data_IF_130548964320
#
_entry.id   IF_130548964320
#
_cell.length_a   1.000
_cell.length_b   1.000
_cell.length_c   1.000
_cell.angle_alpha   90.00
_cell.angle_beta   90.00
_cell.angle_gamma   90.00
#
_symmetry.space_group_name_H-M   'P 1'
#
loop_
_entity.id
_entity.type
_entity.pdbx_description
1 polymer ?
#
# COMPACT_ATOMS: atom_id res chain seq x y z
N UNK A 1 0.40 4.71 25.27
CA UNK A 1 0.20 6.06 23.99
C UNK A 1 -0.30 5.53 23.20
N UNK A 2 -0.42 4.58 22.35
CA UNK A 2 -1.25 4.38 21.25
C UNK A 2 -2.53 4.88 21.22
N UNK A 3 -3.40 5.06 22.89
CA UNK A 3 -4.64 5.78 22.73
C UNK A 3 -4.89 6.64 22.60
N UNK A 4 -4.14 7.19 23.10
CA UNK A 4 -4.04 8.94 23.12
C UNK A 4 -3.60 9.34 21.55
N UNK A 5 -3.03 8.93 20.72
CA UNK A 5 -3.02 8.98 19.63
C UNK A 5 -3.92 8.97 18.90
N UNK A 6 -4.59 8.15 18.95
CA UNK A 6 -6.42 7.67 19.03
C UNK A 6 -6.83 8.81 18.47
N UNK A 7 -7.17 9.42 20.01
CA UNK A 7 -7.69 10.26 20.59
C UNK A 7 -7.56 12.16 19.63
N UNK A 8 -6.68 11.82 20.31
CA UNK A 8 -5.74 12.86 19.33
C UNK A 8 -6.18 13.23 17.29
N UNK A 9 -6.18 12.12 16.82
CA UNK A 9 -6.61 11.92 15.78
C UNK A 9 -7.74 12.36 15.32
N UNK A 10 -8.19 11.43 15.99
CA UNK A 10 -9.94 12.11 16.00
C UNK A 10 -10.13 12.93 16.48
N UNK A 11 -9.79 13.87 17.18
CA UNK A 11 -9.95 15.42 17.77
C UNK A 11 -9.65 16.25 16.03
N UNK A 12 -8.69 15.68 15.63
CA UNK A 12 -7.91 16.49 14.59
C UNK A 12 -8.63 16.36 13.21
N UNK A 13 -9.37 15.14 12.99
CA UNK A 13 -9.91 14.73 12.36
C UNK A 13 -11.31 15.83 12.34
N UNK A 14 -11.76 15.89 13.22
CA UNK A 14 -13.14 16.73 13.59
C UNK A 14 -12.96 17.54 13.11
N UNK A 15 -12.18 18.59 14.17
CA UNK A 15 -11.53 20.04 13.54
C UNK A 15 -11.32 20.17 12.03
N UNK A 16 -10.70 19.67 11.14
CA UNK A 16 -10.60 18.87 10.04
C UNK A 16 -11.77 19.45 9.20
N UNK A 17 -12.99 18.44 9.44
CA UNK A 17 -14.14 17.98 8.90
C UNK A 17 -14.82 19.74 9.03
N UNK A 18 -14.80 20.38 10.24
CA UNK A 18 -15.71 21.33 10.86
C UNK A 18 -15.22 22.37 9.43
N UNK A 19 -14.22 22.53 9.88
CA UNK A 19 -13.11 23.53 8.80
C UNK A 19 -13.78 23.62 7.29
N UNK A 20 -13.24 22.09 7.09
CA UNK A 20 -13.82 21.86 5.76
C UNK A 20 -15.21 22.50 5.41
N UNK A 21 -16.25 21.76 6.14
CA UNK A 21 -17.41 21.95 5.76
C UNK A 21 -18.20 23.75 6.09
N UNK A 22 -17.20 24.08 6.64
CA UNK A 22 -17.72 26.11 7.21
C UNK A 22 -17.45 26.42 5.97
N UNK A 23 -15.94 25.91 4.93
CA UNK A 23 -15.81 26.28 3.45
C UNK A 23 -16.64 25.80 2.92
N UNK A 24 -17.06 24.72 2.61
CA UNK A 24 -18.09 24.55 1.75
C UNK A 24 -19.39 25.26 1.75
N UNK A 25 -20.01 25.32 2.72
CA UNK A 25 -20.92 26.20 3.04
C UNK A 25 -20.66 27.43 2.71
N UNK A 26 -19.98 28.25 2.72
CA UNK A 26 -19.60 29.48 2.04
C UNK A 26 -19.49 30.02 1.05
N UNK A 27 -19.58 28.75 0.14
CA UNK A 27 -19.17 28.54 -1.19
C UNK A 27 -20.39 28.49 -1.88
N UNK A 28 -21.02 27.83 -1.29
CA UNK A 28 -22.59 27.17 -1.63
C UNK A 28 -23.63 28.73 -1.42
N UNK A 29 -23.50 28.58 -0.49
CA UNK A 29 -24.19 30.26 -0.10
C UNK A 29 -24.12 31.22 -0.90
N UNK A 30 -22.83 31.54 -1.48
CA UNK A 30 -22.57 32.35 -2.46
C UNK A 30 -23.90 32.32 -3.98
N UNK A 31 -24.20 30.85 -4.10
CA UNK A 31 -24.67 30.27 -5.08
C UNK A 31 -26.60 30.41 -4.70
N UNK A 32 -26.87 29.52 -3.78
CA UNK A 32 -28.22 29.81 -3.66
C UNK A 32 -28.93 30.66 -2.68
N UNK A 33 -27.86 31.62 -2.00
CA UNK A 33 -28.21 32.90 -2.13
C UNK A 33 -29.45 32.64 -0.39
N UNK A 34 -30.08 31.50 0.02
CA UNK A 34 -30.63 31.27 0.78
C UNK A 34 -30.16 30.82 2.16
N UNK A 35 -30.58 30.71 3.83
CA UNK A 35 -30.21 29.89 4.58
C UNK A 35 -30.64 28.89 4.50
N UNK A 36 -29.67 27.81 4.35
CA UNK A 36 -30.05 26.32 4.64
C UNK A 36 -29.05 25.68 5.61
N UNK A 37 -28.56 26.92 6.54
CA UNK A 37 -27.20 26.52 7.34
C UNK A 37 -27.92 25.33 8.44
N UNK A 38 -29.04 25.01 8.78
CA UNK A 38 -29.39 24.39 9.64
C UNK A 38 -29.14 22.33 9.01
N UNK A 39 -29.91 22.70 8.08
CA UNK A 39 -29.88 21.22 7.32
C UNK A 39 -28.48 21.28 6.23
N UNK A 40 -28.31 21.64 6.24
CA UNK A 40 -26.33 21.62 5.69
C UNK A 40 -25.44 21.18 6.62
N UNK A 41 -25.82 21.56 8.02
CA UNK A 41 -25.30 21.22 9.27
C UNK A 41 -24.97 20.11 10.12
N UNK A 42 -26.45 19.93 9.78
CA UNK A 42 -27.03 18.44 9.87
C UNK A 42 -26.76 17.20 9.56
N UNK A 43 -26.95 17.40 7.62
CA UNK A 43 -26.14 16.75 6.83
C UNK A 43 -24.98 16.41 7.01
N UNK A 44 -24.24 17.50 6.84
CA UNK A 44 -22.43 17.42 6.82
C UNK A 44 -22.73 16.42 8.31
N UNK A 45 -22.89 16.77 9.35
CA UNK A 45 -22.02 16.29 10.92
C UNK A 45 -22.67 14.59 10.74
N UNK A 46 -23.66 14.06 10.61
CA UNK A 46 -24.30 13.18 10.16
C UNK A 46 -23.29 12.20 9.41
N UNK A 47 -22.85 12.55 8.02
CA UNK A 47 -21.56 12.20 6.90
C UNK A 47 -20.70 12.16 7.70
N UNK A 48 -20.17 13.34 9.14
CA UNK A 48 -18.95 13.69 9.36
C UNK A 48 -18.46 12.20 10.98
N UNK A 49 -20.08 11.83 10.98
CA UNK A 49 -20.07 10.60 12.33
C UNK A 49 -20.18 9.25 11.24
N UNK A 50 -21.53 9.41 10.82
CA UNK A 50 -21.57 8.27 10.43
C UNK A 50 -20.61 7.05 9.44
N UNK A 51 -19.60 7.49 8.56
CA UNK A 51 -18.83 7.11 7.95
C UNK A 51 -17.56 6.88 8.65
N UNK A 52 -16.90 7.49 9.63
CA UNK A 52 -15.53 7.03 10.25
C UNK A 52 -16.10 5.76 11.25
N UNK A 53 -17.40 6.35 11.92
CA UNK A 53 -17.72 5.01 12.66
C UNK A 53 -17.97 3.65 12.63
N UNK A 54 -18.71 3.69 11.31
CA UNK A 54 -19.20 2.32 10.49
C UNK A 54 -17.50 1.54 9.87
N UNK A 55 -16.73 2.94 9.80
CA UNK A 55 -15.15 2.15 8.92
C UNK A 55 -14.26 2.12 10.13
N UNK A 56 -14.74 2.40 11.81
CA UNK A 56 -14.09 2.12 13.19
C UNK A 56 -14.87 0.62 13.19
N UNK A 57 -16.62 0.60 13.34
CA UNK A 57 -17.24 -0.74 13.41
C UNK A 57 -16.27 -1.85 12.88
N UNK A 58 -16.49 -1.68 11.22
CA UNK A 58 -16.49 -2.70 10.74
C UNK A 58 -14.86 -3.16 10.91
N UNK A 59 -14.21 -2.25 11.49
CA UNK A 59 -12.52 -2.48 11.21
C UNK A 59 -12.50 -3.50 12.81
N UNK A 60 -13.03 -3.27 13.50
CA UNK A 60 -12.48 -3.60 15.21
C UNK A 60 -13.42 -4.97 15.09
N UNK A 61 -14.76 -5.46 14.37
CA UNK A 61 -15.58 -6.06 14.90
C UNK A 61 -15.75 -7.54 13.79
N UNK A 62 -15.20 -6.35 12.32
CA UNK A 62 -14.87 -7.43 10.93
C UNK A 62 -16.31 -7.51 10.59
N UNK A 63 -17.64 -7.16 10.84
CA UNK A 63 -19.03 -7.20 10.36
C UNK A 63 -18.79 -6.95 9.08
N UNK A 64 -19.01 -7.79 8.22
CA UNK A 64 -19.08 -7.37 6.55
C UNK A 64 -20.02 -6.38 6.03
N UNK A 65 -20.69 -6.60 4.71
CA UNK A 65 -21.70 -6.40 4.04
C UNK A 65 -22.09 -4.74 4.00
N UNK A 66 -22.89 -4.37 4.81
CA UNK A 66 -23.61 -3.22 4.58
C UNK A 66 -22.24 -1.88 5.46
N UNK A 67 -22.20 -2.12 6.51
CA UNK A 67 -21.28 -1.52 7.11
C UNK A 67 -20.03 -1.41 6.30
N UNK A 68 -19.55 -3.06 6.05
CA UNK A 68 -18.34 -2.64 4.89
C UNK A 68 -18.60 -1.50 3.71
N UNK A 69 -19.27 -1.79 3.34
CA UNK A 69 -19.50 -0.57 2.06
C UNK A 69 -19.47 0.54 2.23
N UNK A 70 -20.48 1.05 3.82
CA UNK A 70 -20.25 2.28 4.56
C UNK A 70 -18.88 2.56 5.02
N UNK A 71 -18.12 1.85 5.38
CA UNK A 71 -17.02 2.08 5.72
C UNK A 71 -15.78 2.53 4.73
N UNK A 72 -16.02 2.12 3.32
CA UNK A 72 -15.48 2.29 2.49
C UNK A 72 -15.62 3.60 1.70
N UNK A 73 -16.91 3.26 1.41
CA UNK A 73 -17.66 5.43 1.19
C UNK A 73 -16.72 6.32 2.33
N UNK A 74 -16.37 6.02 3.38
CA UNK A 74 -16.12 6.77 4.89
C UNK A 74 -15.08 7.06 4.30
N UNK A 75 -14.06 6.71 4.25
CA UNK A 75 -12.40 6.36 3.47
C UNK A 75 -12.43 7.53 2.40
N UNK A 76 -13.62 6.72 1.41
CA UNK A 76 -13.03 7.67 -0.36
C UNK A 76 -14.02 9.15 0.13
N UNK A 77 -14.67 9.10 0.93
CA UNK A 77 -15.03 10.74 1.08
C UNK A 77 -14.11 11.37 2.28
N UNK A 78 -12.98 11.04 3.01
CA UNK A 78 -12.36 11.60 3.77
C UNK A 78 -10.95 11.35 2.49
N UNK A 79 -10.64 10.62 1.92
CA UNK A 79 -9.61 10.96 0.89
C UNK A 79 -10.02 12.15 0.08
N UNK A 80 -11.41 12.42 -0.59
CA UNK A 80 -11.61 13.30 -1.27
C UNK A 80 -11.74 14.71 -0.31
N UNK A 81 -12.15 14.61 0.68
CA UNK A 81 -11.60 16.20 1.97
C UNK A 81 -10.31 16.19 1.82
N UNK A 82 -9.41 15.26 1.72
CA UNK A 82 -8.13 15.67 2.05
C UNK A 82 -7.88 16.25 0.60
N UNK A 83 -7.88 15.87 -0.45
CA UNK A 83 -7.65 16.44 -1.50
C UNK A 83 -7.71 17.97 -1.76
N UNK A 84 -9.09 17.95 -1.61
CA UNK A 84 -9.99 19.62 -1.76
C UNK A 84 -9.47 20.14 -1.08
N UNK A 85 -8.75 19.74 0.32
CA UNK A 85 -8.04 20.75 1.78
C UNK A 85 -6.81 20.81 0.58
N UNK A 86 -5.99 19.92 0.04
CA UNK A 86 -4.69 20.27 -0.96
C UNK A 86 -4.73 20.91 -1.63
N UNK A 87 -5.93 20.63 -2.96
CA UNK A 87 -5.42 21.23 -3.81
C UNK A 87 -6.46 23.16 -3.71
N UNK A 88 -7.16 23.18 -3.15
CA UNK A 88 -7.90 24.04 -2.42
C UNK A 88 -6.81 25.50 -2.05
N UNK A 89 -6.05 24.88 -1.33
CA UNK A 89 -4.58 25.29 -0.44
C UNK A 89 -3.53 25.93 -1.65
N UNK A 90 -3.21 24.73 -2.72
CA UNK A 90 -2.66 24.87 -4.10
C UNK A 90 -3.00 26.56 -4.69
N UNK A 91 -4.31 26.02 -5.32
CA UNK A 91 -5.16 27.21 -6.07
C UNK A 91 -5.38 28.72 -5.13
N UNK A 92 -5.14 28.54 -3.84
CA UNK A 92 -4.94 29.67 -3.25
C UNK A 92 -3.75 30.50 -2.69
N UNK A 93 -2.53 29.37 -3.33
CA UNK A 93 -1.54 30.04 -2.96
C UNK A 93 -1.08 30.49 -4.52
N UNK A 94 -1.81 29.81 -5.58
CA UNK A 94 -1.27 30.32 -6.88
C UNK A 94 -1.92 31.45 -7.32
N UNK A 95 -2.92 31.68 -6.85
CA UNK A 95 -3.43 33.00 -6.52
C UNK A 95 -3.57 34.39 -6.14
N UNK A 96 -2.30 34.01 -4.95
CA UNK A 96 -2.05 34.86 -3.87
C UNK A 96 -0.54 35.43 -4.90
N UNK A 97 -0.16 34.88 -5.10
CA UNK A 97 1.05 34.59 -6.17
C UNK A 97 0.80 35.61 -7.65
N UNK A 98 0.04 35.24 -7.89
CA UNK A 98 -0.80 36.16 -9.28
C UNK A 98 -1.21 37.54 -8.70
N UNK A 99 -2.05 37.78 -7.34
CA UNK A 99 -1.94 38.98 -6.81
C UNK A 99 -0.96 40.24 -7.51
N UNK A 100 0.40 39.81 -7.50
CA UNK A 100 1.03 40.54 -7.83
C UNK A 100 1.28 41.27 -9.19
N UNK A 101 0.77 40.80 -10.10
CA UNK A 101 0.39 40.69 -11.23
C UNK A 101 -1.11 41.13 -12.12
N UNK A 102 -2.34 40.77 -11.31
CA UNK A 102 -3.62 40.98 -11.57
C UNK A 102 -4.07 41.79 -10.58
N UNK A 103 -5.15 42.77 -10.85
CA UNK A 103 -6.00 43.89 -10.32
C UNK A 103 -6.72 42.55 -8.79
N UNK A 104 -6.06 43.42 -7.32
CA UNK A 104 -6.96 42.80 -6.40
C UNK A 104 -8.01 42.49 -6.56
N UNK A 105 -9.04 43.30 -6.70
CA UNK A 105 -10.67 42.96 -7.13
C UNK A 105 -10.99 42.26 -7.99
N UNK A 106 -9.87 41.57 -8.66
CA UNK A 106 -10.43 40.36 -9.66
C UNK A 106 -10.33 38.80 -8.78
N UNK A 107 -9.43 38.93 -7.85
CA UNK A 107 -9.05 37.98 -7.28
C UNK A 107 -9.86 37.52 -6.12
N UNK A 108 -10.33 38.88 -5.82
CA UNK A 108 -11.21 38.65 -4.30
C UNK A 108 -12.34 38.78 -4.39
N UNK A 109 -13.66 38.83 -5.70
CA UNK A 109 -14.27 38.58 -6.23
C UNK A 109 -15.34 37.34 -5.81
N UNK A 110 -16.41 37.06 -5.50
CA UNK A 110 -17.35 35.67 -4.76
C UNK A 110 -17.27 34.77 -6.02
N UNK A 111 -17.59 35.27 -6.81
CA UNK A 111 -17.55 34.55 -8.14
C UNK A 111 -16.07 33.33 -8.53
N UNK A 112 -14.94 34.17 -7.87
CA UNK A 112 -13.85 33.52 -8.64
C UNK A 112 -13.47 32.72 -7.37
N UNK A 113 -13.79 32.77 -6.28
CA UNK A 113 -13.38 31.77 -5.51
C UNK A 113 -14.29 30.94 -5.48
N UNK A 114 -15.85 30.75 -5.96
CA UNK A 114 -16.46 29.89 -6.28
C UNK A 114 -15.78 28.53 -6.86
N UNK A 115 -15.10 29.32 -8.23
CA UNK A 115 -15.17 28.79 -9.72
C UNK A 115 -13.25 27.94 -8.49
N UNK A 116 -12.94 28.13 -7.96
CA UNK A 116 -11.23 27.66 -7.24
C UNK A 116 -12.29 26.45 -6.61
N UNK A 117 -13.22 27.16 -6.18
CA UNK A 117 -13.94 25.49 -4.90
C UNK A 117 -14.28 24.37 -6.10
N UNK A 118 -14.81 24.70 -6.97
CA UNK A 118 -15.58 23.74 -8.51
C UNK A 118 -14.34 23.41 -8.72
N UNK A 119 -13.21 23.86 -9.10
CA UNK A 119 -12.02 23.42 -9.98
C UNK A 119 -11.19 22.61 -8.51
N UNK A 120 -11.41 22.79 -6.78
CA UNK A 120 -10.61 21.93 -6.45
C UNK A 120 -11.31 20.28 -6.28
N UNK A 121 -12.79 20.97 -6.41
CA UNK A 121 -13.96 19.88 -6.25
C UNK A 121 -13.42 18.38 -7.41
N UNK A 122 -13.10 19.35 -8.37
CA UNK A 122 -13.31 18.23 -10.02
C UNK A 122 -11.81 17.90 -10.46
N UNK A 123 -10.99 18.16 -9.32
CA UNK A 123 -9.53 17.87 -9.31
C UNK A 123 -9.21 17.07 -8.03
N UNK A 124 -10.31 16.95 -6.90
CA UNK A 124 -10.05 15.88 -5.77
C UNK A 124 -11.10 14.79 -6.34
N UNK A 125 -12.23 15.01 -6.58
CA UNK A 125 -12.71 13.47 -7.78
C UNK A 125 -12.08 12.61 -8.75
N UNK A 126 -11.18 13.65 -9.35
CA UNK A 126 -10.44 13.04 -10.63
C UNK A 126 -9.25 12.37 -10.40
N UNK A 127 -8.65 12.92 -9.11
CA UNK A 127 -7.30 11.88 -8.39
C UNK A 127 -7.91 10.95 -7.21
N UNK A 128 -9.21 10.91 -7.06
CA UNK A 128 -9.93 9.56 -6.40
C UNK A 128 -10.30 8.61 -7.15
N UNK A 129 -10.47 9.37 -8.38
CA UNK A 129 -11.40 8.11 -9.39
C UNK A 129 -9.98 7.16 -9.83
N UNK A 130 -9.01 8.06 -10.32
CA UNK A 130 -7.73 7.88 -10.76
C UNK A 130 -7.25 6.55 -9.51
N UNK A 131 -7.74 6.87 -8.30
CA UNK A 131 -7.07 6.16 -7.60
C UNK A 131 -7.40 4.51 -7.41
N UNK A 132 -9.08 4.70 -7.52
CA UNK A 132 -9.54 3.02 -7.72
C UNK A 132 -9.40 2.17 -8.65
N UNK A 133 -9.00 3.24 -10.23
CA UNK A 133 -8.52 2.90 -10.96
C UNK A 133 -7.32 1.84 -11.03
N UNK A 134 -6.10 3.20 -10.62
CA UNK A 134 -5.24 2.49 -9.74
C UNK A 134 -4.48 1.10 -9.53
N UNK A 135 -5.59 0.90 -8.21
CA UNK A 135 -5.39 -0.39 -7.27
C UNK A 135 -5.93 -1.79 -8.34
N UNK A 136 -7.13 -1.20 -9.13
CA UNK A 136 -7.56 -2.55 -10.09
C UNK A 136 -6.65 -2.94 -11.10
N UNK A 137 -6.34 -2.12 -11.58
CA UNK A 137 -5.31 -1.97 -13.06
C UNK A 137 -3.62 -2.17 -12.97
N UNK A 138 -3.36 -3.05 -12.08
CA UNK A 138 -2.14 -2.87 -11.44
C UNK A 138 -0.89 -2.69 -12.84
N UNK A 139 0.06 -2.68 -12.63
CA UNK A 139 1.36 -2.53 -13.66
C UNK A 139 2.42 -3.34 -13.63
N UNK A 140 2.90 -4.04 -14.50
CA UNK A 140 3.83 -5.28 -14.80
C UNK A 140 5.38 -4.16 -14.50
N UNK A 141 6.40 -4.14 -13.42
CA UNK A 141 7.69 -4.00 -13.90
C UNK A 141 8.30 -4.90 -14.06
N UNK A 142 9.16 -5.02 -15.11
CA UNK A 142 10.73 -5.20 -15.16
C UNK A 142 11.72 -4.84 -14.99
N UNK A 143 12.35 -5.78 -14.00
CA UNK A 143 13.83 -5.64 -13.40
C UNK A 143 14.75 -6.57 -14.11
N UNK A 144 16.08 -6.27 -14.08
CA UNK A 144 17.22 -7.21 -14.13
C UNK A 144 18.14 -7.23 -13.22
N UNK A 145 18.27 -8.81 -12.62
CA UNK A 145 19.34 -9.08 -11.88
C UNK A 145 20.24 -10.26 -11.67
N UNK A 146 21.19 -9.85 -11.03
CA UNK A 146 21.93 -11.16 -11.31
C UNK A 146 22.93 -10.47 -12.16
N UNK A 147 23.99 -11.88 -12.61
CA UNK A 147 24.60 -11.55 -13.90
C UNK A 147 25.00 -12.96 -14.28
N UNK A 148 25.37 -13.27 -15.47
CA UNK A 148 25.44 -14.87 -16.31
C UNK A 148 24.93 -14.90 -17.48
N UNK A 149 24.77 -16.30 -17.79
CA UNK A 149 24.36 -16.43 -19.36
C UNK A 149 22.67 -17.10 -19.35
N UNK A 150 22.35 -17.69 -18.20
CA UNK A 150 21.22 -17.97 -18.63
C UNK A 150 20.14 -17.24 -17.14
N UNK A 151 19.02 -17.48 -17.33
CA UNK A 151 18.24 -16.68 -16.52
C UNK A 151 16.92 -17.01 -15.88
N UNK A 152 16.28 -16.70 -14.97
CA UNK A 152 14.61 -17.38 -14.17
C UNK A 152 14.03 -16.44 -14.79
N UNK A 153 12.83 -15.89 -15.29
CA UNK A 153 11.59 -15.57 -14.95
C UNK A 153 11.02 -15.74 -13.29
N UNK A 154 10.93 -14.48 -12.82
CA UNK A 154 10.26 -14.38 -10.82
C UNK A 154 9.21 -13.75 -11.00
N UNK A 155 8.30 -13.98 -10.88
CA UNK A 155 7.23 -13.01 -10.45
C UNK A 155 7.15 -12.57 -8.90
N UNK A 156 6.81 -11.44 -8.52
CA UNK A 156 7.07 -11.17 -7.13
C UNK A 156 5.57 -10.35 -7.22
N UNK A 157 5.20 -10.54 -5.98
CA UNK A 157 3.95 -9.75 -5.33
C UNK A 157 4.11 -9.54 -3.89
N UNK A 158 3.96 -8.41 -3.65
CA UNK A 158 3.74 -8.08 -2.19
C UNK A 158 2.44 -7.10 -1.40
N UNK A 159 2.42 -7.03 -0.29
CA UNK A 159 1.16 -6.38 0.24
C UNK A 159 -0.27 -6.88 -0.35
N UNK A 160 0.02 -7.93 -0.72
CA UNK A 160 -1.58 -8.37 -1.23
C UNK A 160 -2.72 -7.53 -0.36
N UNK A 161 -2.50 -7.56 1.07
CA UNK A 161 -3.37 -7.52 1.80
C UNK A 161 -4.99 -7.87 1.72
N UNK A 162 -4.95 -9.33 1.24
CA UNK A 162 -5.82 -9.95 1.38
C UNK A 162 -6.96 -10.61 2.35
N UNK A 163 -8.40 -10.02 2.41
CA UNK A 163 -9.12 -9.61 3.62
C UNK A 163 -8.53 -8.66 4.59
N UNK A 164 -7.97 -7.72 4.09
CA UNK A 164 -8.17 -6.14 4.78
C UNK A 164 -9.40 -6.11 4.72
N UNK A 165 -9.32 -4.75 5.90
CA UNK A 165 -11.15 -4.16 5.35
C UNK A 165 -11.35 -3.50 4.58
N UNK A 166 -12.49 -3.67 3.91
CA UNK A 166 -12.92 -3.25 2.88
C UNK A 166 -12.24 -3.53 1.28
N UNK A 167 -11.51 -4.40 1.47
CA UNK A 167 -10.62 -5.34 0.09
C UNK A 167 -11.28 -5.77 -0.61
N UNK A 168 -11.08 -5.12 -1.87
CA UNK A 168 -12.01 -5.38 -3.13
C UNK A 168 -11.27 -6.04 -4.25
N UNK A 169 -10.02 -6.98 -3.52
CA UNK A 169 -9.24 -7.90 -4.21
C UNK A 169 -9.81 -8.84 -4.87
N UNK A 170 -9.50 -9.06 -5.93
CA UNK A 170 -10.22 -10.25 -6.61
C UNK A 170 -8.74 -11.30 -7.39
N UNK A 171 -8.64 -12.27 -6.05
CA UNK A 171 -6.93 -13.55 -5.92
C UNK A 171 -7.70 -14.49 -7.52
N UNK A 172 -8.32 -14.67 -8.17
CA UNK A 172 -8.76 -15.41 -9.95
C UNK A 172 -8.17 -14.22 -10.52
N UNK A 173 -8.53 -13.07 -10.46
CA UNK A 173 -7.92 -12.29 -11.61
C UNK A 173 -6.57 -12.21 -11.31
N UNK A 174 -6.10 -11.68 -9.92
CA UNK A 174 -3.88 -12.17 -9.52
C UNK A 174 -3.86 -13.12 -9.94
N UNK A 175 -4.14 -13.92 -9.96
CA UNK A 175 -3.48 -15.60 -10.26
C UNK A 175 -3.17 -15.61 -11.77
N UNK A 176 -4.32 -15.31 -12.74
CA UNK A 176 -4.61 -15.31 -14.02
C UNK A 176 -3.55 -14.54 -14.34
N UNK A 177 -3.50 -13.18 -14.15
CA UNK A 177 -2.28 -12.48 -13.96
C UNK A 177 -1.12 -12.70 -13.79
N UNK A 178 -0.39 -13.67 -12.70
CA UNK A 178 0.62 -13.79 -12.35
C UNK A 178 0.91 -15.28 -14.06
N UNK A 179 -0.29 -15.89 -13.91
CA UNK A 179 -0.03 -17.19 -14.75
C UNK A 179 0.32 -16.46 -16.06
N UNK A 180 -0.27 -15.96 -16.90
CA UNK A 180 -0.28 -15.25 -18.22
C UNK A 180 0.82 -14.43 -18.34
N UNK A 181 2.10 -14.25 -16.98
CA UNK A 181 3.54 -13.69 -17.30
C UNK A 181 4.94 -15.17 -17.57
N UNK A 182 3.51 -16.20 -16.92
CA UNK A 182 4.70 -17.75 -17.18
C UNK A 182 5.86 -17.54 -16.46
N UNK A 183 5.67 -17.53 -15.22
CA UNK A 183 7.01 -17.01 -14.32
C UNK A 183 7.74 -18.51 -14.03
N UNK A 184 9.07 -18.79 -14.02
CA UNK A 184 10.22 -20.00 -13.31
C UNK A 184 9.21 -20.17 -12.10
N UNK A 185 9.39 -18.65 -11.33
CA UNK A 185 9.02 -18.92 -10.18
C UNK A 185 8.29 -17.86 -9.51
N UNK A 186 7.44 -18.05 -8.41
CA UNK A 186 6.77 -17.29 -7.77
C UNK A 186 6.93 -16.73 -6.45
N UNK A 187 7.11 -15.48 -5.97
CA UNK A 187 7.60 -14.95 -4.45
C UNK A 187 6.45 -13.73 -4.11
N UNK A 188 5.84 -14.60 -2.55
CA UNK A 188 5.45 -13.43 -2.41
C UNK A 188 6.20 -13.07 -0.78
N UNK A 189 5.80 -11.36 -0.96
CA UNK A 189 6.98 -11.04 -0.60
C UNK A 189 6.20 -10.28 0.98
N UNK A 190 5.63 -11.27 1.86
CA UNK A 190 5.09 -10.89 3.22
C UNK A 190 3.56 -9.97 2.90
N UNK A 191 3.00 -9.87 3.85
CA UNK A 191 1.76 -8.73 3.91
C UNK A 191 1.02 -9.38 2.78
N UNK A 192 0.43 -10.96 2.96
CA UNK A 192 -0.36 -11.72 2.06
C UNK A 192 -1.70 -11.38 2.81
N UNK A 193 -1.92 -11.93 3.63
CA UNK A 193 -3.01 -12.05 4.80
C UNK A 193 -3.08 -10.60 6.03
N UNK A 194 -4.38 -9.91 5.73
CA UNK A 194 -4.42 -9.06 6.55
C UNK A 194 -5.64 -9.05 7.58
N UNK A 195 -5.37 -10.02 7.68
CA UNK A 195 -6.76 -10.63 9.07
C UNK A 195 -5.92 -11.81 9.69
N UNK A 196 -7.10 -11.86 10.87
CA UNK A 196 -6.99 -13.39 11.45
C UNK A 196 -7.05 -14.34 10.27
N UNK A 197 -6.27 -15.39 10.57
CA UNK A 197 -6.42 -16.75 9.37
C UNK A 197 -8.11 -17.21 9.67
N UNK A 198 -8.07 -17.59 10.87
CA UNK A 198 -10.14 -17.88 11.44
C UNK A 198 -10.95 -17.16 10.99
N UNK A 199 -11.23 -15.87 10.56
CA UNK A 199 -11.75 -14.85 9.93
C UNK A 199 -11.70 -14.76 8.39
N UNK A 200 -10.56 -15.54 7.74
CA UNK A 200 -11.06 -15.48 6.33
C UNK A 200 -11.62 -16.39 5.34
N UNK A 201 -12.00 -16.29 4.23
CA UNK A 201 -11.91 -17.38 3.42
C UNK A 201 -11.08 -18.25 3.00
N UNK A 202 -11.04 -19.08 3.69
CA UNK A 202 -9.54 -20.04 3.16
C UNK A 202 -9.93 -20.84 2.12
N UNK A 203 -10.93 -21.57 1.76
CA UNK A 203 -11.26 -22.23 0.58
C UNK A 203 -10.92 -21.58 -0.38
N UNK A 204 -11.21 -20.13 -0.68
CA UNK A 204 -11.24 -19.02 -1.61
C UNK A 204 -9.54 -18.75 -1.69
N UNK A 205 -8.86 -18.33 -0.42
CA UNK A 205 -7.18 -18.67 -0.89
C UNK A 205 -6.80 -19.29 -1.20
N UNK A 206 -7.13 -20.57 -0.32
CA UNK A 206 -6.52 -21.83 -1.12
C UNK A 206 -6.79 -22.21 -2.50
N UNK A 207 -7.83 -22.19 -2.84
CA UNK A 207 -7.93 -22.12 -4.06
C UNK A 207 -7.07 -21.97 -5.12
N UNK A 208 -7.25 -20.49 -4.59
CA UNK A 208 -6.87 -19.63 -5.85
C UNK A 208 -5.19 -19.37 -5.95
N UNK A 209 -4.54 -19.51 -4.60
CA UNK A 209 -2.83 -19.68 -4.65
C UNK A 209 -2.75 -21.30 -5.47
N UNK A 210 -3.55 -21.95 -5.01
CA UNK A 210 -3.18 -23.52 -5.72
C UNK A 210 -3.12 -23.53 -7.25
N UNK A 211 -3.66 -22.73 -7.67
CA UNK A 211 -4.29 -22.75 -9.29
C UNK A 211 -2.94 -21.87 -9.86
N UNK A 212 -1.95 -21.20 -8.83
CA UNK A 212 -0.69 -20.91 -9.77
C UNK A 212 0.45 -21.62 -10.23
N UNK A 213 0.59 -21.11 -11.79
CA UNK A 213 1.75 -22.28 -12.42
C UNK A 213 3.01 -21.29 -12.25
N UNK A 214 3.81 -22.45 -12.08
CA UNK A 214 5.32 -21.69 -12.37
C UNK A 214 6.60 -23.21 -12.19
N UNK A 215 7.26 -22.97 -12.56
CA UNK A 215 7.87 -24.24 -12.79
C UNK A 215 8.39 -24.51 -11.45
N UNK A 216 9.23 -24.22 -10.74
CA UNK A 216 10.34 -24.35 -9.31
C UNK A 216 9.47 -23.73 -8.41
N UNK A 217 7.83 -23.80 -8.20
CA UNK A 217 6.91 -23.44 -7.31
C UNK A 217 6.87 -21.90 -6.82
N UNK A 218 5.95 -21.98 -5.32
CA UNK A 218 5.73 -20.77 -5.18
C UNK A 218 6.19 -20.65 -3.68
N UNK A 219 6.93 -19.52 -3.30
CA UNK A 219 7.23 -19.15 -2.29
C UNK A 219 7.08 -18.14 -1.56
N UNK A 220 6.79 -18.09 -0.32
CA UNK A 220 6.35 -16.82 0.30
C UNK A 220 7.28 -16.60 1.91
N UNK A 221 7.08 -15.18 2.45
CA UNK A 221 7.37 -14.73 3.67
C UNK A 221 6.49 -14.28 4.48
N UNK A 222 6.51 -14.45 5.89
CA UNK A 222 6.00 -13.00 6.46
C UNK A 222 6.05 -11.83 6.26
N UNK A 223 4.61 -10.66 6.61
CA UNK A 223 5.20 -9.38 6.77
C UNK A 223 4.82 -9.18 8.33
N UNK A 224 4.47 -8.16 8.82
CA UNK A 224 4.24 -7.48 9.82
C UNK A 224 3.24 -7.92 9.94
N UNK A 225 1.63 -7.66 9.12
CA UNK A 225 0.43 -7.88 8.97
C UNK A 225 -0.01 -9.27 9.08
N UNK A 226 0.71 -10.39 8.63
CA UNK A 226 0.42 -11.91 8.96
C UNK A 226 0.46 -12.14 10.72
N UNK A 227 2.23 -11.26 11.55
CA UNK A 227 2.37 -11.56 12.81
C UNK A 227 1.75 -10.77 13.34
N UNK A 228 0.86 -9.66 13.13
CA UNK A 228 0.12 -8.45 13.94
C UNK A 228 -1.52 -9.74 14.53
N UNK A 229 -1.87 -10.15 13.57
CA UNK A 229 -3.25 -10.91 13.81
C UNK A 229 -2.77 -12.64 14.13
N UNK A 230 -2.34 -13.32 13.98
CA UNK A 230 -1.79 -14.76 13.91
C UNK A 230 -0.59 -15.36 14.80
N UNK A 231 -0.12 -16.13 15.35
CA UNK A 231 0.66 -16.93 15.67
C UNK A 231 1.36 -17.48 14.61
N UNK A 232 2.84 -17.32 14.91
CA UNK A 232 3.95 -18.31 13.64
C UNK A 232 3.44 -19.54 13.44
N UNK A 233 2.80 -20.30 14.34
CA UNK A 233 2.31 -21.57 14.24
C UNK A 233 1.19 -21.68 13.24
N UNK A 234 -0.22 -20.23 13.33
CA UNK A 234 -0.74 -20.39 12.88
C UNK A 234 -0.96 -19.94 11.50
N UNK A 235 0.17 -19.26 11.09
CA UNK A 235 0.75 -18.86 9.17
C UNK A 235 0.88 -20.26 8.80
N UNK A 236 2.06 -20.97 9.38
CA UNK A 236 2.81 -22.32 9.31
C UNK A 236 1.73 -23.35 8.78
N UNK A 237 0.98 -23.49 9.26
CA UNK A 237 -0.25 -24.38 9.58
C UNK A 237 -1.39 -24.08 8.16
N UNK A 238 -1.11 -22.93 8.47
CA UNK A 238 -2.75 -21.87 7.13
C UNK A 238 -1.54 -22.59 5.48
N UNK A 239 -0.29 -22.24 5.92
CA UNK A 239 0.42 -22.59 4.82
C UNK A 239 0.65 -23.75 4.03
N UNK A 240 0.83 -24.74 5.11
CA UNK A 240 1.11 -25.95 4.63
C UNK A 240 -0.47 -26.72 4.11
N UNK A 241 -1.42 -26.23 4.20
CA UNK A 241 -3.06 -26.67 2.98
C UNK A 241 -2.46 -26.15 1.91
N UNK A 242 -1.18 -25.34 1.58
CA UNK A 242 -1.40 -24.86 -0.01
C UNK A 242 -0.16 -25.18 -0.75
N UNK A 243 0.19 -25.25 -1.72
CA UNK A 243 1.34 -24.87 -2.80
C UNK A 243 2.67 -24.37 -2.73
N UNK A 244 1.89 -23.06 -0.96
CA UNK A 244 2.89 -22.37 -1.38
C UNK A 244 3.89 -22.51 -0.20
N UNK A 245 5.67 -22.71 -0.53
CA UNK A 245 6.46 -22.78 0.19
C UNK A 245 7.02 -21.58 1.59
N UNK A 246 6.24 -21.24 2.86
CA UNK A 246 6.82 -20.84 3.73
C UNK A 246 8.23 -20.52 4.25
N UNK A 247 9.01 -19.85 4.17
CA UNK A 247 10.47 -19.75 4.46
C UNK A 247 10.36 -18.07 5.62
N UNK A 248 10.94 -18.93 6.90
CA UNK A 248 10.96 -18.36 7.73
C UNK A 248 12.41 -18.42 8.29
N UNK A 249 13.41 -17.59 7.65
CA UNK A 249 14.46 -17.20 7.85
C UNK A 249 15.25 -18.89 7.55
N UNK A 250 14.88 -18.91 6.44
CA UNK A 250 15.55 -20.36 5.87
C UNK A 250 16.22 -20.15 4.31
N UNK A 251 16.93 -20.74 3.90
CA UNK A 251 16.73 -20.73 2.51
C UNK A 251 16.82 -22.24 1.81
N UNK A 252 16.30 -21.76 0.49
CA UNK A 252 15.88 -23.32 -0.36
C UNK A 252 17.14 -22.77 -2.07
N UNK A 253 17.49 -24.15 -2.05
CA UNK A 253 18.15 -24.18 -3.76
C UNK A 253 17.29 -24.65 -4.68
N UNK A 254 17.41 -24.12 -5.46
CA UNK A 254 16.37 -24.00 -6.75
C UNK A 254 17.52 -25.07 -8.25
N UNK A 255 17.15 -26.13 -8.23
CA UNK A 255 17.89 -27.05 -9.35
C UNK A 255 19.25 -26.63 -9.11
N UNK A 256 19.92 -26.57 -8.27
CA UNK A 256 21.48 -26.14 -8.52
C UNK A 256 22.10 -25.35 -9.47
N UNK A 257 21.04 -24.06 -9.16
CA UNK A 257 21.02 -22.79 -10.45
C UNK A 257 21.28 -21.74 -9.24
N UNK A 258 20.44 -21.23 -8.56
CA UNK A 258 20.13 -20.18 -7.44
C UNK A 258 19.56 -20.52 -6.26
N UNK A 259 19.89 -19.87 -5.34
CA UNK A 259 19.35 -19.48 -3.80
C UNK A 259 18.18 -18.67 -3.55
N UNK A 260 17.46 -18.66 -3.22
CA UNK A 260 16.16 -18.04 -2.86
C UNK A 260 16.40 -18.04 -0.91
N UNK A 261 16.49 -16.95 -0.59
CA UNK A 261 16.42 -16.68 1.37
C UNK A 261 14.93 -16.05 1.30
N UNK A 262 14.13 -16.84 2.43
CA UNK A 262 13.21 -15.89 2.95
C UNK A 262 13.52 -15.64 4.54
N UNK A 263 13.13 -14.35 4.53
CA UNK A 263 13.24 -13.58 6.01
C UNK A 263 12.24 -13.54 6.47
N UNK A 264 12.02 -13.86 7.73
CA UNK A 264 10.76 -13.42 8.90
C UNK A 264 10.67 -12.42 8.78
N UNK A 265 9.61 -11.36 9.11
CA UNK A 265 9.54 -10.23 9.15
C UNK A 265 10.45 -10.04 10.26
N UNK A 266 10.65 -8.41 10.07
CA UNK A 266 11.66 -7.48 10.71
C UNK A 266 11.18 -6.86 11.86
N UNK A 267 9.81 -7.13 12.15
CA UNK A 267 8.83 -7.22 13.69
C UNK A 267 9.29 -8.43 14.47
N UNK A 268 9.66 -9.50 14.15
CA UNK A 268 9.66 -10.99 14.67
C UNK A 268 11.06 -10.62 15.89
N UNK A 269 10.67 -11.02 17.06
CA UNK A 269 11.87 -10.68 17.80
C UNK A 269 13.19 -11.39 17.89
N UNK A 270 12.89 -13.04 17.25
CA UNK A 270 13.83 -13.88 17.06
C UNK A 270 14.49 -13.67 15.88
N UNK A 271 14.44 -13.15 15.07
CA UNK A 271 14.41 -12.72 13.44
C UNK A 271 16.19 -13.28 13.57
N UNK A 272 16.53 -14.18 12.71
CA UNK A 272 18.07 -14.13 12.76
C UNK A 272 19.06 -13.21 11.96
N UNK A 273 20.35 -13.51 12.23
CA UNK A 273 21.12 -12.65 11.13
C UNK A 273 21.12 -12.75 9.84
N UNK A 274 21.57 -12.06 8.44
CA UNK A 274 21.16 -12.55 7.59
C UNK A 274 22.58 -13.72 7.46
N UNK A 275 23.39 -13.80 7.96
CA UNK A 275 25.02 -14.62 7.78
C UNK A 275 24.77 -15.75 8.71
N UNK A 276 23.54 -16.50 9.62
CA UNK A 276 23.23 -17.52 10.04
C UNK A 276 22.59 -18.15 9.71
N UNK A 277 21.72 -17.21 7.83
CA UNK A 277 21.26 -18.24 7.33
C UNK A 277 21.76 -18.86 6.03
N UNK A 278 22.78 -18.19 5.78
CA UNK A 278 23.19 -18.39 3.90
C UNK A 278 24.81 -19.65 4.37
N UNK A 279 23.96 -20.66 3.64
CA UNK A 279 25.13 -21.67 4.08
C UNK A 279 26.36 -21.45 3.01
N UNK A 280 27.17 -21.82 3.38
CA UNK A 280 28.37 -21.53 1.89
C UNK A 280 28.29 -22.68 0.75
N UNK A 281 28.59 -21.14 -0.45
CA UNK A 281 28.07 -21.93 -1.65
C UNK A 281 28.12 -20.76 -2.64
N UNK A 282 28.67 -21.27 -4.11
CA UNK A 282 29.16 -20.32 -4.96
C UNK A 282 27.90 -19.81 -5.76
N UNK A 283 26.52 -20.66 -5.52
CA UNK A 283 25.42 -20.08 -6.12
C UNK A 283 24.82 -18.74 -5.73
N UNK A 284 24.55 -17.67 -6.90
CA UNK A 284 24.33 -16.80 -6.72
C UNK A 284 22.75 -17.10 -5.92
N UNK A 285 22.55 -15.66 -4.92
CA UNK A 285 20.92 -15.54 -4.27
C UNK A 285 20.64 -14.85 -4.00
N UNK A 286 18.71 -14.70 -4.13
CA UNK A 286 18.35 -13.54 -3.97
C UNK A 286 17.48 -13.51 -2.34
N UNK A 287 17.44 -12.14 -2.11
CA UNK A 287 16.47 -12.38 -0.49
C UNK A 287 15.29 -11.80 -0.79
N UNK A 288 14.54 -12.50 0.00
CA UNK A 288 13.34 -12.12 0.00
C UNK A 288 13.10 -11.65 1.70
N UNK A 289 12.97 -10.23 2.19
CA UNK A 289 12.92 -9.60 2.76
C UNK A 289 11.83 -8.36 2.81
N UNK A 290 10.48 -8.29 3.74
CA UNK A 290 9.40 -7.67 3.81
C UNK A 290 9.85 -6.42 3.75
N UNK A 291 10.25 -5.65 4.76
CA UNK A 291 10.99 -4.49 5.19
C UNK A 291 12.06 -3.71 4.61
N UNK A 292 12.30 -2.62 4.02
CA UNK A 292 13.23 -3.11 3.02
C UNK A 292 14.67 -2.20 3.82
N UNK A 293 14.54 -2.13 5.27
CA UNK A 293 15.56 -1.38 5.78
C UNK A 293 17.00 -2.10 5.96
N UNK A 294 16.72 -3.34 5.85
CA UNK A 294 17.99 -3.93 5.68
C UNK A 294 18.71 -4.72 4.22
N UNK A 295 18.51 -3.95 3.53
CA UNK A 295 19.02 -4.36 1.98
C UNK A 295 20.40 -3.77 2.49
N UNK A 296 21.08 -3.31 3.28
CA UNK A 296 22.55 -3.30 2.99
C UNK A 296 23.04 -3.77 3.66
N UNK A 297 22.55 -5.22 4.38
CA UNK A 297 23.05 -6.32 5.43
C UNK A 297 23.27 -7.53 3.58
N UNK A 298 21.99 -7.41 3.38
CA UNK A 298 21.69 -8.32 1.72
C UNK A 298 23.05 -8.04 0.79
N UNK A 299 23.47 -6.81 0.67
CA UNK A 299 24.31 -6.15 -0.11
C UNK A 299 25.79 -6.30 0.56
N UNK A 300 25.90 -6.58 2.23
CA UNK A 300 27.37 -7.16 2.60
C UNK A 300 27.38 -8.45 2.38
N UNK A 301 26.65 -9.17 2.56
CA UNK A 301 26.72 -10.58 2.61
C UNK A 301 26.59 -11.36 0.70
N UNK A 302 26.64 -10.33 0.26
CA UNK A 302 26.66 -10.61 -1.51
C UNK A 302 25.82 -11.18 -2.27
N UNK A 303 24.44 -11.04 -1.42
CA UNK A 303 23.25 -11.21 -2.43
C UNK A 303 23.57 -10.47 -4.14
N UNK A 304 22.99 -11.14 -4.81
CA UNK A 304 22.76 -10.47 -6.01
C UNK A 304 21.29 -9.32 -6.28
N UNK A 305 20.20 -9.84 -5.88
CA UNK A 305 19.05 -9.09 -5.46
C UNK A 305 18.20 -9.03 -4.04
N UNK A 306 17.57 -8.30 -3.73
CA UNK A 306 16.55 -8.26 -2.67
C UNK A 306 15.79 -7.78 -3.02
N UNK A 307 14.16 -8.22 -2.85
CA UNK A 307 12.95 -7.84 -2.96
C UNK A 307 12.48 -7.30 -1.70
N UNK A 308 11.43 -6.55 -1.70
CA UNK A 308 10.81 -5.78 -0.49
C UNK A 308 9.38 -5.00 -0.88
N UNK A 309 8.53 -4.90 0.11
CA UNK A 309 7.52 -4.50 -0.01
C UNK A 309 7.28 -2.87 0.95
N UNK A 310 6.45 -3.65 1.56
CA UNK A 310 6.09 -3.07 3.26
C UNK A 310 5.43 -0.98 3.40
N UNK A 311 6.28 -0.41 2.60
CA UNK A 311 6.13 0.85 2.02
C UNK A 311 4.91 1.73 1.38
N UNK A 312 4.68 0.75 0.36
CA UNK A 312 3.39 1.12 -0.13
C UNK A 312 3.60 2.20 -1.04
N UNK A 313 4.98 2.91 -1.44
CA UNK A 313 5.12 3.98 -1.73
C UNK A 313 4.37 5.37 -0.94
N UNK A 314 3.89 5.05 0.22
CA UNK A 314 3.07 5.86 0.93
C UNK A 314 1.71 5.80 0.41
N UNK A 315 1.71 4.95 -0.56
CA UNK A 315 0.06 4.35 -0.78
C UNK A 315 -0.77 5.83 -1.33
N UNK A 316 -0.87 7.71 -0.73
CA UNK A 316 -1.83 8.21 -1.84
C UNK A 316 -0.46 9.25 -1.29
N UNK A 317 -0.61 10.18 -2.50
CA UNK A 317 0.16 11.10 -2.48
C UNK A 317 -0.56 12.29 -2.07
N UNK A 318 0.23 13.09 -1.06
CA UNK A 318 1.77 12.54 -0.67
C UNK A 318 2.18 12.22 0.37
N UNK A 319 1.70 11.50 0.91
CA UNK A 319 2.13 10.77 2.02
C UNK A 319 3.59 9.45 2.07
N UNK A 320 3.74 9.72 0.65
CA UNK A 320 5.37 9.06 0.24
C UNK A 320 6.56 10.25 1.18
N UNK A 321 5.91 11.69 1.30
CA UNK A 321 6.83 12.46 2.09
C UNK A 321 7.29 12.42 3.27
N UNK A 322 5.90 12.30 4.09
CA UNK A 322 6.36 11.82 5.66
C UNK A 322 6.99 10.13 5.85
N UNK A 323 6.61 9.54 4.87
CA UNK A 323 7.37 8.23 4.90
C UNK A 323 8.79 8.48 4.64
N UNK A 324 9.06 9.06 3.99
CA UNK A 324 10.50 9.15 3.25
C UNK A 324 11.38 9.72 4.39
N UNK A 325 10.37 10.96 5.31
CA UNK A 325 10.75 11.61 6.67
C UNK A 325 11.32 10.61 7.38
N UNK A 326 10.16 9.54 8.44
CA UNK A 326 10.26 8.58 8.81
C UNK A 326 11.25 7.62 8.64
N UNK A 327 11.57 6.95 7.15
CA UNK A 327 12.72 6.11 7.21
C UNK A 327 14.30 6.69 7.24
N UNK A 328 14.05 8.19 6.70
CA UNK A 328 15.57 8.71 7.26
C UNK A 328 15.72 8.91 8.42
N UNK A 329 14.86 9.07 9.31
CA UNK A 329 14.98 9.11 10.15
C UNK A 329 15.47 7.50 11.67
N UNK A 330 14.53 7.27 11.22
CA UNK A 330 14.69 5.83 11.56
C UNK A 330 15.79 4.99 11.49
N UNK A 331 16.02 4.69 9.75
CA UNK A 331 16.74 3.62 9.15
C UNK A 331 18.21 4.36 8.60
N UNK A 332 17.79 5.71 8.49
CA UNK A 332 19.27 6.42 7.59
C UNK A 332 18.96 6.67 6.16
N UNK A 333 17.63 6.05 5.80
CA UNK A 333 17.92 6.34 4.23
C UNK A 333 16.69 6.59 3.67
N UNK A 334 16.88 7.27 2.54
CA UNK A 334 15.82 7.89 2.06
C UNK A 334 14.85 6.71 1.05
N UNK A 335 15.74 5.51 0.91
CA UNK A 335 15.21 4.74 -0.42
C UNK A 335 13.70 3.97 0.26
N UNK A 336 12.81 4.24 -0.37
CA UNK A 336 11.35 3.81 0.21
C UNK A 336 10.65 3.03 -1.28
N UNK A 337 11.05 2.83 -2.28
CA UNK A 337 10.43 2.88 -3.32
C UNK A 337 11.40 2.81 -4.96
N UNK A 338 11.21 1.48 -5.40
CA UNK A 338 11.77 1.83 -6.96
C UNK A 338 13.08 0.90 -6.42
N UNK A 339 14.36 0.87 -7.50
CA UNK A 339 15.32 0.38 -7.41
C UNK A 339 16.41 1.07 -6.78
N UNK A 340 17.26 0.31 -6.19
CA UNK A 340 18.79 0.67 -5.95
C UNK A 340 19.73 -0.35 -6.11
N UNK A 341 20.94 0.14 -7.01
CA UNK A 341 22.00 -0.72 -7.34
C UNK A 341 23.07 -0.18 -6.69
N UNK A 342 24.29 -1.13 -6.57
CA UNK A 342 25.72 -1.31 -6.13
C UNK A 342 26.41 -2.12 -6.36
N UNK A 343 27.00 -1.69 -7.47
CA UNK A 343 28.28 -3.04 -8.00
C UNK A 343 27.06 -3.95 -8.99
N UNK A 344 27.31 -5.23 -8.22
CA UNK A 344 26.37 -6.27 -8.90
C UNK A 344 24.59 -6.76 -7.91
N UNK A 345 24.65 -5.78 -6.79
CA UNK A 345 23.68 -6.02 -6.12
C UNK A 345 22.81 -5.21 -6.39
N UNK A 346 21.74 -5.86 -6.41
CA UNK A 346 20.03 -5.17 -7.35
C UNK A 346 19.23 -5.19 -5.75
N UNK A 347 18.85 -3.98 -5.44
CA UNK A 347 17.88 -3.80 -4.57
C UNK A 347 16.23 -3.37 -5.28
N UNK A 348 15.08 -3.90 -5.09
CA UNK A 348 13.96 -3.46 -5.23
C UNK A 348 12.81 -3.60 -4.12
N UNK A 349 12.37 -2.10 -3.87
CA UNK A 349 11.00 -2.36 -3.15
C UNK A 349 9.76 -1.73 -4.20
N UNK A 350 8.95 -2.72 -4.34
CA UNK A 350 7.78 -2.37 -4.83
C UNK A 350 6.71 -1.85 -3.81
N UNK A 351 5.86 -0.95 -4.58
CA UNK A 351 4.66 -0.54 -4.11
C UNK A 351 3.62 -1.53 -3.80
N UNK A 352 3.16 -2.48 -3.89
CA UNK A 352 2.83 -3.74 -3.67
C UNK A 352 1.46 -3.87 -4.60
N UNK A 353 0.80 -5.09 -4.50
CA UNK A 353 -0.40 -5.43 -5.33
C UNK A 353 -1.95 -4.76 -4.72
N UNK A 354 -1.90 -4.65 -3.24
CA UNK A 354 -3.52 -5.01 -2.55
C UNK A 354 -3.18 -3.29 -2.29
N UNK A 355 -4.09 -3.18 -1.21
CA UNK A 355 -4.12 -1.36 -0.63
C UNK A 355 -4.33 -1.64 0.84
N UNK A 356 -4.14 -0.77 1.98
CA UNK A 356 -4.07 -0.96 3.12
C UNK A 356 -4.86 -0.05 3.55
N UNK A 357 -5.99 -0.26 4.33
CA UNK A 357 -6.82 1.18 4.89
C UNK A 357 -7.59 1.62 3.74
N UNK A 358 -7.17 2.57 2.81
CA UNK A 358 -8.12 3.31 1.76
C UNK A 358 -8.13 2.14 0.90
N UNK A 359 -9.25 2.10 0.30
CA UNK A 359 -9.11 1.16 -0.85
C UNK A 359 -9.10 1.47 -2.30
N UNK A 360 -7.40 2.55 -2.47
CA UNK A 360 -7.25 3.20 -3.78
C UNK A 360 -5.75 3.72 -3.97
N UNK A 361 -5.41 3.80 -4.50
CA UNK A 361 -3.71 4.49 -4.72
C UNK A 361 -3.69 5.63 -5.74
N UNK A 362 -3.07 6.54 -5.15
CA UNK A 362 -2.95 7.98 -5.79
C UNK A 362 -1.29 8.43 -5.82
N UNK A 363 -0.60 7.29 -5.05
CA UNK A 363 0.77 7.18 -5.42
C UNK A 363 1.42 6.13 -6.22
N UNK A 364 0.94 6.35 -7.58
CA UNK A 364 1.49 5.07 -8.16
C UNK A 364 -0.04 3.69 -8.01
N UNK A 365 0.41 2.88 -9.73
CA UNK A 365 -0.38 1.99 -9.27
C UNK A 365 -0.24 0.85 -8.37
N UNK A 366 -0.94 -0.50 -8.30
CA UNK A 366 -0.55 -1.78 -8.05
C UNK A 366 0.16 -2.43 -8.83
N UNK A 367 0.96 -3.14 -8.59
CA UNK A 367 2.36 -3.96 -8.81
C UNK A 367 2.62 -5.01 -8.87
N UNK A 368 2.71 -5.77 -9.83
CA UNK A 368 3.38 -7.18 -10.18
C UNK A 368 4.87 -6.81 -10.69
N UNK A 369 5.84 -7.38 -9.86
CA UNK A 369 7.48 -7.44 -10.16
C UNK A 369 7.93 -8.45 -11.47
N UNK A 370 8.44 -8.46 -11.97
CA UNK A 370 9.00 -9.48 -13.36
C UNK A 370 10.28 -8.88 -13.32
N UNK A 371 10.73 -10.06 -12.74
CA UNK A 371 12.36 -10.39 -12.43
C UNK A 371 13.28 -10.84 -13.06
N UNK A 372 13.95 -10.93 -14.26
CA UNK A 372 14.80 -11.36 -14.80
C UNK A 372 15.79 -11.62 -14.50
N UNK A 373 15.86 -12.50 -13.41
CA UNK A 373 17.37 -12.85 -12.42
C UNK A 373 18.58 -13.85 -12.81
N UNK A 374 19.28 -13.25 -13.40
CA UNK A 374 20.12 -13.72 -14.40
C UNK A 374 21.69 -14.93 -13.07
N UNK A 375 22.15 -15.66 -13.51
CA UNK A 375 22.73 -16.79 -12.79
C UNK A 375 24.05 -17.56 -13.83
#
# INVERSE_FOLDING_TARGET
MTTLLYILGFIAYFLAYVLVGRIIYNQLYVVIKKDFRIVYWIIITIIGIIFPLCSMISYFTRVGGIIEILGNIGFSILAFLLYLVLFGLILKIILLIMMKFIKKDIVQRKINQFIIFLVSCFLSLSIVGYGFLSLHVPSVTKIDAGKGDNSLKIVCLSDIHYASFGSTLNLTKMVKRINNLEPDIVLFIGDVIDSDIDKINKNDFITNVNNIKSTYGVFAITGNHELKYNTLEEIKDFYLKTNVRLLLDEEVVIDEKIKIIGRIDYSYPSRKELNEIISATNLPFLVMDHQPQSYRESLKEGASFQISGHTHKGQLFPFQIPVSIFYRLMYKTWYIDGIYKKGDFTSYITRGYGAWGFQMRTNGRSEIVSVNFKY
#
